data_IF_541011375336
#
_entry.id   IF_541011375336
#
_cell.length_a   1.000
_cell.length_b   1.000
_cell.length_c   1.000
_cell.angle_alpha   90.00
_cell.angle_beta   90.00
_cell.angle_gamma   90.00
#
_symmetry.space_group_name_H-M   'P 1'
#
loop_
_entity.id
_entity.type
_entity.pdbx_description
1 polymer ?
#
# COMPACT_ATOMS: atom_id res chain seq x y z
N UNK A 1 -12.36 12.38 20.26
CA UNK A 1 -12.17 12.20 18.69
C UNK A 1 -11.29 11.54 18.60
N UNK A 2 -12.39 10.02 18.02
CA UNK A 2 -10.74 9.00 17.48
C UNK A 2 -10.89 9.27 15.72
N UNK A 3 -9.11 8.96 15.60
CA UNK A 3 -9.02 9.39 13.98
C UNK A 3 -9.20 7.97 13.47
N UNK A 4 -10.16 8.27 12.31
CA UNK A 4 -10.61 6.68 11.37
C UNK A 4 -9.32 7.00 10.70
N UNK A 5 -8.97 6.10 11.17
CA UNK A 5 -7.40 5.08 10.34
C UNK A 5 -8.14 4.64 8.75
N UNK A 6 -8.51 4.79 7.56
CA UNK A 6 -9.16 4.54 6.39
C UNK A 6 -7.58 4.38 5.55
N UNK A 7 -7.63 3.80 4.31
CA UNK A 7 -6.76 3.78 3.01
C UNK A 7 -7.70 4.99 2.04
N UNK A 8 -6.71 5.84 1.83
CA UNK A 8 -7.84 7.01 0.75
C UNK A 8 -7.13 6.85 -0.10
N UNK A 9 -8.02 7.08 -1.18
CA UNK A 9 -7.83 6.36 -3.20
C UNK A 9 -8.20 7.71 -3.32
N UNK A 10 -6.69 8.89 -3.61
CA UNK A 10 -7.36 9.69 -4.20
C UNK A 10 -6.29 9.71 -5.97
N UNK A 11 -6.73 10.02 -7.38
CA UNK A 11 -6.29 9.30 -8.15
C UNK A 11 -5.66 10.57 -8.72
N UNK A 12 -4.55 10.31 -9.23
CA UNK A 12 -3.22 11.86 -10.38
C UNK A 12 -3.15 10.60 -11.86
N UNK A 13 -4.03 11.74 -12.62
CA UNK A 13 -4.18 11.09 -14.42
C UNK A 13 -3.18 11.81 -15.19
N UNK A 14 -2.10 10.91 -15.22
CA UNK A 14 -1.23 12.01 -16.89
C UNK A 14 -1.90 11.12 -17.84
N UNK A 15 -2.01 12.33 -18.84
CA UNK A 15 -2.14 11.98 -20.38
C UNK A 15 -0.68 11.56 -20.49
N UNK A 16 -0.63 10.59 -21.59
CA UNK A 16 0.43 9.96 -22.16
C UNK A 16 1.75 9.75 -21.81
N UNK A 17 1.68 9.07 -20.53
CA UNK A 17 3.13 8.58 -20.02
C UNK A 17 3.08 6.81 -20.13
N UNK A 18 4.07 6.13 -20.52
CA UNK A 18 4.52 4.82 -20.08
C UNK A 18 4.52 4.31 -18.82
N UNK A 19 4.64 2.84 -18.60
CA UNK A 19 4.77 2.75 -17.56
C UNK A 19 6.03 2.93 -16.73
N UNK A 20 6.95 3.02 -17.20
CA UNK A 20 7.95 3.77 -17.08
C UNK A 20 8.34 4.82 -16.54
N UNK A 21 7.41 5.86 -17.44
CA UNK A 21 7.39 7.41 -16.88
C UNK A 21 6.80 7.72 -15.51
N UNK A 22 5.70 6.55 -15.51
CA UNK A 22 4.75 6.52 -14.29
C UNK A 22 5.51 6.84 -12.94
N UNK A 23 6.73 5.89 -13.09
CA UNK A 23 7.69 5.60 -12.00
C UNK A 23 8.31 6.83 -11.60
N UNK A 24 8.56 7.70 -12.28
CA UNK A 24 9.18 8.99 -12.00
C UNK A 24 8.30 9.95 -11.95
N UNK A 25 6.76 9.92 -11.90
CA UNK A 25 5.90 11.17 -11.82
C UNK A 25 5.59 10.70 -10.48
N UNK A 26 5.33 9.49 -9.84
CA UNK A 26 4.62 9.38 -8.39
C UNK A 26 5.75 9.67 -7.17
N UNK A 27 6.99 9.46 -7.57
CA UNK A 27 8.14 9.63 -7.26
C UNK A 27 8.48 10.96 -6.75
N UNK A 28 8.86 12.00 -7.71
CA UNK A 28 8.92 13.26 -7.83
C UNK A 28 7.71 14.24 -7.27
N UNK A 29 6.43 13.39 -7.25
CA UNK A 29 5.24 14.32 -6.32
C UNK A 29 5.15 14.38 -5.02
N UNK A 30 5.78 13.10 -4.31
CA UNK A 30 5.61 12.70 -2.77
C UNK A 30 5.97 13.50 -2.05
N UNK A 31 7.17 14.79 -2.72
CA UNK A 31 7.84 15.51 -2.11
C UNK A 31 7.10 16.42 -2.17
N UNK A 32 5.95 16.67 -3.19
CA UNK A 32 5.43 18.39 -3.08
C UNK A 32 4.01 18.25 -2.62
N UNK A 33 3.71 16.95 -1.34
CA UNK A 33 2.51 16.65 -0.37
C UNK A 33 2.58 17.91 0.70
N UNK A 34 2.76 19.32 0.08
CA UNK A 34 2.35 20.20 1.19
C UNK A 34 0.82 20.12 1.14
N UNK A 35 0.27 20.40 2.26
CA UNK A 35 -1.23 20.11 2.91
C UNK A 35 -1.96 20.69 1.27
N UNK A 36 -2.78 19.82 0.36
CA UNK A 36 -3.67 20.11 -0.71
C UNK A 36 -4.72 20.99 -0.04
N UNK A 37 -4.33 22.38 0.23
CA UNK A 37 -5.28 23.24 0.89
C UNK A 37 -6.28 23.88 -0.80
N UNK A 38 -6.49 23.83 -1.74
CA UNK A 38 -6.60 24.04 -2.91
C UNK A 38 -7.78 22.58 -3.76
N UNK A 39 -8.75 22.17 -2.79
CA UNK A 39 -9.33 21.08 -3.58
C UNK A 39 -10.57 21.66 -3.82
N UNK A 40 -10.37 23.22 -4.04
CA UNK A 40 -12.33 23.81 -4.27
C UNK A 40 -12.55 23.14 -5.66
N UNK A 41 -12.06 23.03 -6.93
CA UNK A 41 -12.25 22.53 -8.05
C UNK A 41 -12.11 21.61 -8.85
N UNK A 42 -12.28 20.64 -8.11
CA UNK A 42 -12.26 18.72 -8.51
C UNK A 42 -12.78 18.54 -7.36
N UNK A 43 -13.77 17.85 -7.67
CA UNK A 43 -14.63 16.55 -6.71
C UNK A 43 -13.54 15.27 -6.09
N UNK A 44 -12.98 15.41 -5.23
CA UNK A 44 -11.55 14.72 -4.76
C UNK A 44 -12.93 13.74 -3.62
N UNK A 45 -13.86 12.50 -4.88
CA UNK A 45 -14.44 11.81 -3.45
C UNK A 45 -13.42 11.06 -2.89
N UNK A 46 -13.43 11.26 -1.54
CA UNK A 46 -12.63 10.33 -0.31
C UNK A 46 -13.55 9.14 -0.30
N UNK A 47 -13.33 7.95 -0.86
CA UNK A 47 -14.05 6.46 -0.22
C UNK A 47 -13.06 6.45 0.92
N UNK A 48 -13.52 6.57 2.29
CA UNK A 48 -13.09 6.13 3.45
C UNK A 48 -13.49 4.14 3.11
N UNK A 49 -13.00 3.61 3.72
CA UNK A 49 -13.07 2.33 4.28
C UNK A 49 -13.79 2.40 5.46
N UNK A 50 -15.02 1.86 5.93
CA UNK A 50 -15.37 1.99 7.22
C UNK A 50 -14.47 1.19 7.87
N UNK A 51 -14.30 2.10 9.26
CA UNK A 51 -13.45 1.86 10.39
C UNK A 51 -12.62 0.88 10.83
N UNK A 52 -11.17 0.99 10.62
CA UNK A 52 -10.41 0.26 10.78
C UNK A 52 -10.37 0.20 12.89
N UNK A 53 -11.10 -0.42 13.12
CA UNK A 53 -11.51 -0.90 14.58
C UNK A 53 -9.85 -1.56 14.55
N UNK A 54 -9.00 -0.77 15.66
CA UNK A 54 -7.74 -1.57 15.75
C UNK A 54 -7.93 -2.61 16.17
N UNK A 55 -8.32 -3.86 15.23
CA UNK A 55 -8.90 -5.19 15.68
C UNK A 55 -7.78 -6.33 15.65
N UNK A 56 -8.07 -7.42 16.64
CA UNK A 56 -6.62 -8.16 16.47
C UNK A 56 -5.93 -9.01 15.03
N UNK A 57 -4.66 -8.62 14.97
CA UNK A 57 -4.07 -8.99 13.77
C UNK A 57 -3.75 -7.26 12.77
N UNK A 58 -3.88 -6.17 13.79
CA UNK A 58 -3.80 -4.87 12.99
C UNK A 58 -1.69 -4.98 12.83
N UNK A 59 -1.20 -4.06 11.75
CA UNK A 59 0.40 -4.27 12.04
C UNK A 59 0.89 -3.70 13.47
N UNK A 60 -0.19 -3.34 14.09
CA UNK A 60 0.16 -3.03 15.67
C UNK A 60 0.43 -4.10 16.28
N UNK A 61 0.31 -5.21 15.84
CA UNK A 61 -0.38 -6.26 16.81
C UNK A 61 0.78 -7.20 16.39
N UNK A 62 1.46 -7.02 15.24
CA UNK A 62 2.85 -7.87 14.52
C UNK A 62 3.93 -7.37 15.27
N UNK A 63 3.56 -6.16 16.25
CA UNK A 63 5.20 -5.07 16.70
C UNK A 63 4.89 -5.67 17.95
N UNK A 64 3.77 -6.71 18.35
CA UNK A 64 3.76 -6.72 19.83
C UNK A 64 4.66 -7.87 20.16
N UNK A 65 5.93 -7.62 21.87
CA UNK A 65 6.52 -8.32 22.24
C UNK A 65 7.72 -9.00 21.09
N UNK A 66 8.06 -7.91 20.12
CA UNK A 66 9.14 -7.54 18.93
C UNK A 66 10.37 -7.26 19.53
N UNK A 67 11.07 -7.89 19.65
CA UNK A 67 12.80 -7.25 20.67
C UNK A 67 14.00 -6.78 19.21
N UNK A 68 13.96 -7.93 18.53
CA UNK A 68 15.18 -8.31 17.23
C UNK A 68 14.56 -7.86 16.25
N UNK A 69 15.50 -7.71 14.98
CA UNK A 69 15.33 -7.56 13.74
C UNK A 69 14.63 -8.83 13.28
N UNK A 70 15.30 -10.41 13.57
CA UNK A 70 14.86 -11.53 13.11
C UNK A 70 13.05 -11.37 13.45
N UNK A 71 13.35 -11.29 14.70
CA UNK A 71 11.13 -11.41 15.21
C UNK A 71 10.09 -9.96 14.67
N UNK A 72 11.49 -8.96 14.26
CA UNK A 72 10.76 -7.79 13.51
C UNK A 72 10.39 -8.49 12.10
N UNK A 73 11.07 -9.12 10.88
CA UNK A 73 11.41 -9.83 10.13
C UNK A 73 10.06 -10.70 9.83
N UNK A 74 9.91 -11.66 10.80
CA UNK A 74 8.89 -12.77 11.16
C UNK A 74 7.51 -12.12 11.12
N UNK A 75 7.60 -11.58 12.15
CA UNK A 75 6.58 -10.42 12.25
C UNK A 75 5.61 -9.85 11.43
N UNK A 76 6.49 -9.22 10.50
CA UNK A 76 6.32 -8.58 8.79
C UNK A 76 5.65 -9.68 7.79
N UNK A 77 6.33 -10.71 7.86
CA UNK A 77 6.42 -11.85 6.75
C UNK A 77 4.70 -12.55 7.09
N UNK A 78 4.11 -12.26 8.46
CA UNK A 78 3.17 -13.10 8.67
C UNK A 78 1.89 -11.82 9.03
N UNK A 79 2.50 -10.85 8.83
CA UNK A 79 1.44 -10.12 8.72
C UNK A 79 0.85 -9.85 7.45
N UNK A 80 2.24 -9.46 6.16
CA UNK A 80 1.58 -9.80 4.77
C UNK A 80 1.09 -11.09 4.26
N UNK A 81 1.09 -12.35 5.11
CA UNK A 81 0.39 -13.33 4.33
C UNK A 81 -1.21 -13.51 4.60
N UNK A 82 -1.28 -12.35 5.72
CA UNK A 82 -3.00 -12.31 6.61
C UNK A 82 -3.65 -11.22 5.61
N UNK A 83 -2.84 -10.10 5.12
CA UNK A 83 -3.19 -8.97 4.56
C UNK A 83 -4.52 -9.46 3.52
N UNK A 84 -3.84 -10.08 1.92
CA UNK A 84 -4.84 -10.43 0.97
C UNK A 84 -6.05 -11.09 1.47
N UNK A 85 -6.26 -11.63 2.80
CA UNK A 85 -7.64 -12.06 3.23
C UNK A 85 -8.45 -11.27 4.27
N UNK A 86 -7.91 -10.10 4.69
CA UNK A 86 -8.82 -9.43 5.38
C UNK A 86 -10.13 -8.36 4.71
N UNK A 87 -10.95 -8.80 5.39
CA UNK A 87 -12.28 -8.50 5.19
C UNK A 87 -12.09 -7.39 4.55
N UNK A 88 -11.58 -6.07 5.43
CA UNK A 88 -11.46 -4.60 5.02
C UNK A 88 -10.94 -4.46 3.81
N UNK A 89 -9.48 -4.98 4.01
CA UNK A 89 -9.01 -4.58 3.00
C UNK A 89 -9.36 -5.48 1.58
N UNK A 90 -10.00 -6.35 1.53
CA UNK A 90 -10.79 -7.00 0.06
C UNK A 90 -11.45 -6.33 -0.08
N UNK A 91 -12.37 -5.44 0.39
CA UNK A 91 -13.07 -4.61 0.46
C UNK A 91 -12.58 -3.18 -0.31
N UNK A 92 -11.81 -3.00 0.33
CA UNK A 92 -10.88 -1.29 -0.13
C UNK A 92 -10.37 -1.95 -1.52
N UNK A 93 -9.51 -2.84 -1.46
CA UNK A 93 -9.12 -3.02 -3.30
C UNK A 93 -10.38 -3.40 -4.30
N UNK A 94 -11.66 -3.55 -3.90
CA UNK A 94 -12.31 -3.76 -4.73
C UNK A 94 -13.23 -2.17 -5.14
N UNK A 95 -13.24 -1.35 -4.04
CA UNK A 95 -13.51 -0.28 -4.30
C UNK A 95 -12.79 0.42 -4.89
N UNK A 96 -11.37 0.31 -4.57
CA UNK A 96 -10.43 1.09 -5.04
C UNK A 96 -10.00 0.46 -7.17
N UNK A 97 -10.35 -0.80 -7.42
CA UNK A 97 -10.79 -0.86 -8.79
C UNK A 97 -11.64 -0.14 -9.53
N UNK A 98 -12.76 -0.66 -8.41
CA UNK A 98 -14.03 -0.05 -8.84
C UNK A 98 -13.65 1.77 -9.58
N UNK A 99 -13.39 2.24 -8.47
CA UNK A 99 -13.14 3.90 -8.56
C UNK A 99 -11.96 4.22 -10.01
N UNK A 100 -10.48 3.02 -10.13
CA UNK A 100 -10.03 3.22 -11.27
C UNK A 100 -10.74 2.96 -12.67
N UNK A 101 -11.92 2.26 -12.48
CA UNK A 101 -12.72 1.80 -14.20
C UNK A 101 -13.72 2.64 -14.11
N UNK A 102 -14.69 3.57 -13.41
CA UNK A 102 -15.37 4.28 -13.15
C UNK A 102 -14.50 5.85 -14.06
N UNK A 103 -13.39 5.87 -14.40
CA UNK A 103 -13.05 7.17 -14.82
C UNK A 103 -12.83 8.24 -14.57
N UNK A 104 -13.30 8.60 -13.19
CA UNK A 104 -13.39 10.09 -13.25
C UNK A 104 -12.34 10.82 -12.16
N UNK A 105 -11.30 10.66 -13.08
CA UNK A 105 -9.95 11.42 -12.82
C UNK A 105 -8.77 10.63 -11.83
N UNK A 106 -7.43 11.11 -11.49
CA UNK A 106 -6.68 10.88 -11.05
C UNK A 106 -6.79 9.92 -9.74
N UNK A 107 -5.93 9.15 -9.23
CA UNK A 107 -6.54 8.02 -7.94
C UNK A 107 -5.09 8.06 -7.21
N UNK A 108 -4.87 8.42 -5.98
CA UNK A 108 -3.98 8.27 -4.84
C UNK A 108 -4.63 7.10 -3.84
N UNK A 109 -3.49 5.96 -3.57
CA UNK A 109 -4.04 4.88 -2.84
C UNK A 109 -2.64 5.02 -1.89
N UNK A 110 -3.18 4.97 -0.46
CA UNK A 110 -2.35 5.15 1.12
C UNK A 110 -3.20 4.99 1.90
N UNK A 111 -2.11 4.23 2.76
CA UNK A 111 -2.22 3.83 4.08
C UNK A 111 -2.08 4.53 5.25
N UNK A 112 -1.78 4.31 6.41
CA UNK A 112 -1.39 5.25 7.78
C UNK A 112 0.36 5.55 7.15
N UNK A 113 1.20 4.99 7.08
CA UNK A 113 2.47 4.60 6.52
C UNK A 113 2.76 4.84 5.29
N UNK A 114 1.91 4.53 4.39
CA UNK A 114 1.71 4.69 2.67
C UNK A 114 2.86 3.59 2.38
N UNK A 115 3.17 2.16 2.87
CA UNK A 115 4.30 1.15 2.83
C UNK A 115 3.12 -0.31 2.89
N UNK A 116 3.02 -0.99 3.72
CA UNK A 116 2.75 -1.82 3.59
C UNK A 116 1.39 -2.30 2.86
N UNK A 117 -0.03 -1.87 3.52
CA UNK A 117 -1.24 -1.96 2.41
C UNK A 117 -1.33 -1.11 1.42
N UNK A 118 -0.47 -0.14 0.58
CA UNK A 118 -0.19 0.47 0.25
C UNK A 118 0.49 -0.32 -1.19
N UNK A 119 1.72 -0.92 -0.78
CA UNK A 119 2.42 -1.84 -1.58
C UNK A 119 1.84 -2.95 -1.96
N UNK A 120 1.17 -3.42 -1.34
CA UNK A 120 0.31 -4.72 -2.04
C UNK A 120 -1.06 -4.24 -2.62
N UNK A 121 -1.64 -3.11 -2.37
CA UNK A 121 -2.83 -2.40 -3.43
C UNK A 121 -1.82 -2.34 -4.56
N UNK A 122 -0.56 -1.47 -4.48
CA UNK A 122 0.13 -1.00 -5.88
C UNK A 122 0.27 -2.38 -6.49
N UNK A 123 0.93 -3.25 -5.93
CA UNK A 123 1.34 -4.89 -6.52
C UNK A 123 -0.08 -5.10 -7.12
N UNK A 124 -0.97 -5.64 -6.84
CA UNK A 124 -2.09 -6.02 -7.69
C UNK A 124 -2.59 -5.41 -8.69
N UNK A 125 -2.05 -4.00 -8.71
CA UNK A 125 -2.45 -2.95 -9.84
C UNK A 125 -1.59 -3.04 -10.81
N UNK A 126 -0.06 -3.27 -10.66
CA UNK A 126 0.58 -3.41 -11.86
C UNK A 126 0.61 -4.54 -12.34
N UNK A 127 0.09 -5.75 -11.40
CA UNK A 127 -0.22 -6.85 -11.42
C UNK A 127 -1.09 -7.58 -13.33
N UNK A 128 -2.43 -6.62 -12.56
CA UNK A 128 -3.20 -6.73 -13.69
C UNK A 128 -2.93 -6.02 -14.89
N UNK A 129 -2.32 -4.64 -14.76
CA UNK A 129 -1.52 -3.48 -15.89
C UNK A 129 -0.44 -4.81 -17.19
N UNK A 130 -0.20 -6.11 -16.19
CA UNK A 130 1.35 -6.92 -17.16
C UNK A 130 2.24 -6.34 -16.73
N UNK A 131 2.34 -5.55 -15.38
CA UNK A 131 4.45 -5.50 -15.08
C UNK A 131 4.65 -6.94 -14.50
N UNK A 132 5.99 -7.02 -14.95
CA UNK A 132 6.91 -8.23 -14.62
C UNK A 132 6.90 -8.01 -12.95
N UNK A 133 6.74 -8.66 -12.38
CA UNK A 133 6.51 -9.31 -11.18
C UNK A 133 8.22 -8.81 -10.51
N UNK A 134 9.56 -9.01 -10.87
CA UNK A 134 10.45 -8.46 -10.77
C UNK A 134 10.59 -6.78 -10.55
N UNK A 135 9.79 -5.74 -11.89
CA UNK A 135 9.57 -4.22 -11.76
C UNK A 135 8.67 -3.88 -11.23
N UNK A 136 7.60 -5.20 -10.32
CA UNK A 136 6.70 -4.58 -9.33
C UNK A 136 7.19 -4.21 -7.88
N UNK A 137 8.61 -5.85 -7.38
CA UNK A 137 9.40 -5.67 -6.24
C UNK A 137 10.07 -4.11 -6.40
N UNK A 138 10.81 -4.21 -7.38
CA UNK A 138 11.31 -2.90 -7.73
C UNK A 138 11.05 -1.66 -6.81
N UNK A 139 9.59 -1.63 -8.01
CA UNK A 139 9.02 -0.23 -7.40
C UNK A 139 8.39 -0.11 -6.23
N UNK A 140 8.08 -1.45 -5.34
CA UNK A 140 8.05 -1.89 -4.03
C UNK A 140 8.89 -0.76 -3.22
N UNK A 141 9.94 -1.76 -3.43
CA UNK A 141 11.74 -1.24 -2.73
C UNK A 141 11.77 0.23 -2.92
N UNK A 142 11.30 0.87 -3.51
CA UNK A 142 11.66 2.64 -3.69
C UNK A 142 10.78 3.37 -2.50
N UNK A 143 9.77 2.32 -2.10
CA UNK A 143 9.66 3.09 -0.35
C UNK A 143 10.83 3.11 0.94
N UNK A 144 12.07 2.54 0.91
CA UNK A 144 12.51 2.97 1.41
C UNK A 144 13.94 4.19 0.72
N UNK A 145 13.81 4.44 -0.01
CA UNK A 145 14.34 5.17 -0.77
C UNK A 145 13.49 6.30 -1.12
N UNK A 146 12.82 6.99 -1.91
CA UNK A 146 11.94 7.81 -1.95
C UNK A 146 11.42 8.51 -0.22
N UNK A 147 10.43 7.39 0.34
CA UNK A 147 10.18 7.87 1.58
C UNK A 147 10.87 8.68 2.68
N UNK A 148 12.30 8.70 2.19
CA UNK A 148 13.08 9.48 3.18
C UNK A 148 12.95 8.55 4.54
N UNK A 149 13.58 7.62 4.79
CA UNK A 149 13.41 6.29 5.68
C UNK A 149 13.72 7.15 6.73
N UNK A 150 15.53 7.18 6.91
CA UNK A 150 16.45 7.90 7.68
C UNK A 150 15.53 8.92 9.05
N UNK A 151 14.61 9.59 7.91
CA UNK A 151 13.67 10.80 8.42
C UNK A 151 12.39 9.93 9.35
N UNK A 152 11.88 9.15 8.80
CA UNK A 152 10.64 8.57 9.37
C UNK A 152 11.06 8.11 10.45
N UNK A 153 12.34 7.28 10.79
CA UNK A 153 12.89 6.69 11.78
C UNK A 153 12.71 7.43 12.67
N UNK A 154 14.04 8.63 12.82
CA UNK A 154 14.04 10.01 13.45
C UNK A 154 12.74 10.11 14.22
N UNK A 155 11.88 10.18 13.44
CA UNK A 155 10.66 11.00 13.58
C UNK A 155 9.47 9.89 14.56
N UNK A 156 9.56 8.32 14.21
CA UNK A 156 8.68 7.82 14.43
C UNK A 156 9.18 6.82 15.46
N UNK A 157 10.40 6.84 15.82
CA UNK A 157 11.10 5.57 16.28
C UNK A 157 10.60 5.36 18.06
N UNK A 158 10.12 6.26 18.39
CA UNK A 158 10.35 6.36 20.09
C UNK A 158 8.65 6.17 20.12
N UNK A 159 7.90 6.41 18.82
CA UNK A 159 6.54 6.41 19.04
C UNK A 159 6.11 4.31 19.00
N UNK A 160 6.97 4.10 18.17
CA UNK A 160 6.82 2.82 17.81
C UNK A 160 7.29 1.90 18.98
N UNK A 161 8.15 2.33 19.61
CA UNK A 161 8.65 1.21 20.93
C UNK A 161 7.79 1.51 22.25
N UNK A 162 7.43 2.73 22.34
CA UNK A 162 6.12 3.27 23.25
C UNK A 162 4.54 2.19 22.70
N UNK A 163 4.50 2.17 21.99
CA UNK A 163 3.37 0.99 21.11
C UNK A 163 3.50 -0.48 21.29
N UNK A 164 5.15 -0.54 20.96
CA UNK A 164 5.27 -2.47 20.75
C UNK A 164 5.62 -2.71 21.66
N UNK A 165 6.85 -2.09 22.32
CA UNK A 165 8.09 -2.48 23.88
C UNK A 165 8.71 -1.52 23.79
N UNK A 166 9.32 -1.05 24.84
CA UNK A 166 10.48 -0.40 25.31
C UNK A 166 11.88 -0.97 24.64
N UNK A 167 11.71 -1.99 25.09
CA UNK A 167 13.01 -2.65 24.91
C UNK A 167 13.74 -3.66 23.47
N UNK A 168 12.44 -2.66 22.16
CA UNK A 168 13.22 -2.78 21.00
C UNK A 168 14.47 -2.03 20.12
N UNK A 169 14.87 -3.39 19.62
CA UNK A 169 16.53 -2.71 19.00
C UNK A 169 16.15 -1.89 18.07
N UNK A 170 17.03 -0.84 17.99
CA UNK A 170 17.00 -0.08 16.72
C UNK A 170 16.73 -0.72 15.27
N UNK A 171 17.79 -2.12 15.37
CA UNK A 171 17.76 -3.12 13.87
C UNK A 171 16.08 -3.53 13.65
N UNK A 172 15.35 -3.98 15.24
CA UNK A 172 13.94 -3.98 15.11
C UNK A 172 12.70 -3.14 14.31
N UNK A 173 13.34 -1.34 15.12
CA UNK A 173 12.72 -0.72 14.66
C UNK A 173 12.73 0.01 13.31
N UNK A 174 13.66 -0.35 12.69
CA UNK A 174 14.28 -0.09 11.24
C UNK A 174 13.29 -1.38 10.60
N UNK A 175 13.62 -2.73 10.70
CA UNK A 175 13.16 -3.52 10.11
C UNK A 175 11.42 -3.40 9.78
N UNK A 176 11.02 -2.60 11.00
CA UNK A 176 8.99 -2.48 11.21
C UNK A 176 8.83 -1.54 10.59
N UNK A 177 9.74 -0.47 10.32
CA UNK A 177 9.34 1.04 9.25
C UNK A 177 10.08 0.87 7.89
N UNK A 178 10.57 -0.19 7.57
CA UNK A 178 10.93 -0.33 5.84
C UNK A 178 10.27 -1.63 5.08
N UNK A 179 10.04 -1.64 4.02
CA UNK A 179 9.51 -2.75 3.23
C UNK A 179 11.01 -3.58 2.65
N UNK A 180 10.74 -4.81 3.09
CA UNK A 180 12.00 -6.03 2.28
C UNK A 180 10.62 -7.10 1.17
N UNK A 181 11.39 -7.18 -0.07
CA UNK A 181 11.21 -8.56 -0.74
C UNK A 181 10.30 -9.69 -0.16
N UNK A 182 10.50 -10.11 0.85
CA UNK A 182 9.87 -11.51 1.39
C UNK A 182 8.50 -10.80 2.15
N UNK A 183 8.84 -9.50 2.12
CA UNK A 183 6.87 -9.62 2.90
C UNK A 183 6.17 -9.05 1.98
N UNK A 184 6.47 -8.80 0.32
CA UNK A 184 5.60 -8.44 -0.99
C UNK A 184 5.24 -9.86 -1.28
N UNK A 185 6.38 -10.63 -1.49
CA UNK A 185 6.16 -12.15 -1.82
C UNK A 185 5.58 -13.26 -0.78
N UNK A 186 5.88 -13.00 0.27
CA UNK A 186 4.58 -13.78 1.65
C UNK A 186 3.62 -13.87 1.17
N UNK A 187 2.91 -12.24 0.93
CA UNK A 187 1.34 -11.84 0.16
C UNK A 187 1.15 -12.68 -0.45
N UNK A 188 2.13 -12.61 -2.22
CA UNK A 188 2.02 -13.30 -3.16
C UNK A 188 1.80 -14.39 -3.28
N UNK A 189 2.82 -15.33 -2.50
CA UNK A 189 2.72 -16.45 -2.23
C UNK A 189 1.15 -17.03 -1.53
N UNK A 190 0.74 -16.48 -0.21
CA UNK A 190 -0.37 -16.71 0.17
C UNK A 190 -1.20 -16.72 -1.07
N UNK A 191 -1.36 -15.36 -1.42
CA UNK A 191 -2.64 -15.71 -2.86
C UNK A 191 -2.61 -16.61 -3.73
N UNK A 192 -0.96 -17.44 -3.77
CA UNK A 192 -0.67 -18.27 -5.34
C UNK A 192 -1.53 -17.59 -6.35
N UNK A 193 -1.92 -18.02 -7.00
CA UNK A 193 -2.98 -17.56 -8.40
C UNK A 193 -3.79 -15.83 -8.38
N UNK A 194 -2.48 -14.82 -8.30
CA UNK A 194 -2.90 -13.60 -8.62
C UNK A 194 -4.13 -13.01 -9.37
N UNK A 195 -4.25 -13.74 -10.41
CA UNK A 195 -4.90 -13.59 -11.40
C UNK A 195 -6.62 -14.01 -11.19
N UNK A 196 -6.82 -15.29 -10.63
CA UNK A 196 -7.77 -16.33 -9.87
C UNK A 196 -8.24 -15.41 -8.59
N UNK A 197 -7.17 -14.82 -7.69
CA UNK A 197 -7.24 -13.97 -6.32
C UNK A 197 -8.28 -12.66 -7.23
N UNK A 198 -7.56 -11.59 -8.05
CA UNK A 198 -7.93 -10.94 -8.63
C UNK A 198 -9.86 -11.09 -8.83
N UNK A 199 -9.93 -12.04 -9.60
CA UNK A 199 -10.84 -12.57 -10.31
C UNK A 199 -11.69 -12.51 -9.33
N UNK A 200 -11.77 -13.49 -8.44
CA UNK A 200 -12.80 -14.38 -7.75
C UNK A 200 -12.82 -13.54 -6.43
N UNK A 201 -11.92 -12.79 -5.63
CA UNK A 201 -12.42 -12.41 -4.70
C UNK A 201 -12.38 -10.46 -5.03
N UNK A 202 -11.54 -10.18 -5.79
CA UNK A 202 -11.62 -8.48 -6.14
C UNK A 202 -12.56 -8.43 -6.99
N UNK A 203 -12.97 -9.07 -8.01
CA UNK A 203 -14.17 -8.93 -8.85
C UNK A 203 -13.58 -8.18 -9.84
N UNK A 204 -12.09 -8.36 -10.50
CA UNK A 204 -11.40 -8.39 -11.50
C UNK A 204 -11.53 -8.98 -12.92
N UNK A 205 -13.06 -9.21 -13.50
CA UNK A 205 -12.59 -10.31 -14.47
C UNK A 205 -12.10 -9.68 -15.69
N UNK A 206 -12.13 -10.59 -16.78
CA UNK A 206 -10.89 -10.43 -17.89
C UNK A 206 -11.07 -9.33 -18.46
N UNK A 207 -12.67 -8.84 -18.87
CA UNK A 207 -13.10 -7.64 -19.44
C UNK A 207 -12.66 -6.52 -18.48
N UNK A 208 -12.78 -6.63 -17.06
CA UNK A 208 -12.31 -5.23 -16.16
C UNK A 208 -10.96 -4.93 -16.10
N UNK A 209 -10.20 -6.16 -16.34
CA UNK A 209 -8.73 -6.30 -16.61
C UNK A 209 -8.45 -5.32 -18.20
N UNK A 210 -9.06 -5.70 -18.88
CA UNK A 210 -9.05 -5.09 -20.22
C UNK A 210 -9.29 -3.61 -20.30
N UNK A 211 -10.51 -3.57 -19.33
CA UNK A 211 -10.75 -1.61 -19.22
C UNK A 211 -9.78 -0.95 -18.90
N UNK A 212 -9.00 -1.29 -17.61
CA UNK A 212 -8.52 -1.07 -17.03
C UNK A 212 -6.79 -0.52 -17.24
N UNK A 213 -6.23 -1.50 -18.71
CA UNK A 213 -5.02 -1.44 -18.95
C UNK A 213 -5.62 -0.19 -20.23
N UNK A 214 -6.76 -0.58 -20.66
CA UNK A 214 -7.32 1.05 -21.65
C UNK A 214 -7.28 2.14 -21.02
N UNK A 215 -7.69 2.20 -19.88
CA UNK A 215 -7.44 3.41 -18.62
C UNK A 215 -6.58 3.72 -18.51
N UNK A 216 -5.40 3.01 -17.88
CA UNK A 216 -4.37 3.65 -17.59
C UNK A 216 -2.91 3.13 -18.27
N UNK A 217 -2.78 2.33 -19.77
CA UNK A 217 -1.62 2.28 -20.46
C UNK A 217 -1.91 2.62 -21.59
N UNK A 218 -2.85 3.10 -21.95
CA UNK A 218 -3.22 3.60 -23.59
C UNK A 218 -2.60 5.34 -23.57
#
# INVERSE_FOLDING_TARGET
>A
AGRREGIRVVMLRTRGTNVLQWRRLVLHRLDLLEPCRRADDHKAEVVFAPGNTLGAGSHLDAGNGVRTAAEAHDAMVDLYRQMPFRPTLTQTYRMMFDRMLDGHGPSLVHCLAGKDRTGLAVALVQHQLGVHHDDIVEDYLLTNVAGNMERRIAAGADAVRANFGPDMEDDAVRTLMSVHPAFLDAALEEIGDVDRYCGEVLGMTPARRDALRRALVA
#
